data_IF_687496436009
#
_entry.id   IF_687496436009
#
_cell.length_a   1.000
_cell.length_b   1.000
_cell.length_c   1.000
_cell.angle_alpha   90.00
_cell.angle_beta   90.00
_cell.angle_gamma   90.00
#
_symmetry.space_group_name_H-M   'P 1'
#
loop_
_entity.id
_entity.type
_entity.pdbx_description
1 polymer ?
#
# COMPACT_ATOMS: atom_id res chain seq x y z
N UNK A 1 -8.68 25.55 -2.76
CA UNK A 1 -7.87 26.20 -3.77
C UNK A 1 -8.60 27.07 -4.69
N UNK A 2 -9.02 28.11 -4.98
CA UNK A 2 -9.85 29.10 -5.82
C UNK A 2 -8.85 28.18 -7.32
N UNK A 3 -8.03 27.87 -7.56
CA UNK A 3 -7.12 27.51 -8.79
C UNK A 3 -7.36 25.81 -8.64
N UNK A 4 -8.08 25.23 -8.39
CA UNK A 4 -7.80 23.46 -8.50
C UNK A 4 -8.99 23.23 -9.58
N UNK A 5 -8.91 22.03 -10.89
CA UNK A 5 -8.94 22.20 -11.55
C UNK A 5 -10.60 21.30 -11.18
N UNK A 6 -10.33 20.15 -10.41
CA UNK A 6 -11.59 19.55 -9.77
C UNK A 6 -12.20 20.22 -8.80
N UNK A 7 -13.60 20.22 -8.38
CA UNK A 7 -14.27 20.88 -7.17
C UNK A 7 -14.35 19.73 -6.14
N UNK A 8 -13.91 18.89 -6.25
CA UNK A 8 -13.84 17.65 -5.06
C UNK A 8 -12.10 18.41 -4.52
N UNK A 9 -11.27 18.39 -5.19
CA UNK A 9 -9.69 18.98 -4.24
C UNK A 9 -10.37 20.45 -4.12
N UNK A 10 -11.18 20.94 -4.54
CA UNK A 10 -11.55 22.17 -4.06
C UNK A 10 -11.72 23.01 -3.48
N UNK A 11 -13.45 23.20 -4.31
CA UNK A 11 -14.50 23.73 -3.12
C UNK A 11 -15.47 22.84 -2.92
N UNK A 12 -15.48 21.39 -2.70
CA UNK A 12 -15.46 20.68 -1.61
C UNK A 12 -15.10 19.63 -1.02
N UNK A 13 -13.49 20.73 -0.99
CA UNK A 13 -12.52 19.53 -0.05
C UNK A 13 -13.09 19.18 1.19
N UNK A 14 -13.22 19.75 2.08
CA UNK A 14 -13.87 19.77 3.25
C UNK A 14 -15.21 18.95 3.74
N UNK A 15 -15.43 18.38 2.34
CA UNK A 15 -16.30 17.20 2.13
C UNK A 15 -16.35 16.23 1.69
N UNK A 16 -15.37 15.86 1.65
CA UNK A 16 -14.74 15.04 1.71
C UNK A 16 -13.28 14.25 1.75
N UNK A 17 -13.01 15.12 3.29
CA UNK A 17 -11.46 14.42 3.73
C UNK A 17 -11.14 13.08 3.84
N UNK A 18 -12.01 12.53 4.97
CA UNK A 18 -11.66 10.97 4.94
C UNK A 18 -11.74 10.61 3.55
N UNK A 19 -12.47 10.69 2.87
CA UNK A 19 -12.23 10.18 0.89
C UNK A 19 -11.13 10.10 0.67
N UNK A 20 -9.84 11.18 0.84
CA UNK A 20 -8.52 11.43 0.77
C UNK A 20 -7.62 10.58 1.49
N UNK A 21 -8.34 9.48 2.63
CA UNK A 21 -7.53 8.96 3.10
C UNK A 21 -7.64 6.99 2.24
N UNK A 22 -8.82 7.21 1.39
CA UNK A 22 -9.67 5.62 0.93
C UNK A 22 -8.76 5.89 -0.65
N UNK A 23 -9.18 6.80 -1.52
CA UNK A 23 -9.24 7.61 -3.06
C UNK A 23 -7.94 8.22 -3.75
N UNK A 24 -7.00 8.50 -2.55
CA UNK A 24 -5.89 9.40 -2.98
C UNK A 24 -4.59 8.78 -3.79
N UNK A 25 -3.69 8.71 -4.24
CA UNK A 25 -2.48 8.23 -5.07
C UNK A 25 -1.75 7.59 -3.56
N UNK A 26 -2.01 8.90 -2.68
CA UNK A 26 -1.01 7.96 -1.51
C UNK A 26 -2.20 6.99 -0.65
N UNK A 27 -3.08 6.42 -0.85
CA UNK A 27 -3.75 5.49 -0.37
C UNK A 27 -3.77 4.78 -0.91
N UNK A 28 -3.37 4.57 -2.75
CA UNK A 28 -2.54 3.84 -3.98
C UNK A 28 -1.83 3.06 -3.39
N UNK A 29 -0.81 4.13 -2.94
CA UNK A 29 0.69 3.09 -2.89
C UNK A 29 0.56 3.11 -1.39
N UNK A 30 0.15 3.54 -0.65
CA UNK A 30 0.12 2.63 0.75
C UNK A 30 -1.07 1.29 0.64
N UNK A 31 -1.99 1.04 -0.04
CA UNK A 31 -2.34 -0.10 -0.08
C UNK A 31 -1.52 -1.19 -0.99
N UNK A 32 -0.73 -0.60 -2.35
CA UNK A 32 -0.01 -1.71 -3.19
C UNK A 32 0.88 -2.60 -1.81
N UNK A 33 1.78 -1.09 -0.75
CA UNK A 33 2.69 -1.73 -0.04
C UNK A 33 2.22 -2.74 0.47
N UNK A 34 1.22 -2.65 1.86
CA UNK A 34 0.50 -3.40 1.74
C UNK A 34 0.43 -4.98 1.39
N UNK A 35 -0.22 -4.77 0.10
CA UNK A 35 -0.43 -6.15 -0.57
C UNK A 35 0.70 -6.78 -0.71
N UNK A 36 2.02 -6.07 -1.30
CA UNK A 36 3.00 -6.62 -1.14
C UNK A 36 3.84 -7.18 0.25
N UNK A 37 3.72 -6.66 0.57
CA UNK A 37 4.26 -7.27 2.62
C UNK A 37 3.47 -8.49 2.76
N UNK A 38 1.98 -8.19 2.79
CA UNK A 38 1.17 -9.38 3.02
C UNK A 38 1.46 -10.77 2.00
N UNK A 39 1.68 -10.27 1.00
CA UNK A 39 2.47 -11.32 0.07
C UNK A 39 3.26 -12.23 0.49
N UNK A 40 4.69 -11.61 0.65
CA UNK A 40 5.89 -11.85 1.62
C UNK A 40 5.52 -12.77 2.67
N UNK A 41 4.77 -12.22 3.59
CA UNK A 41 4.36 -12.81 4.75
C UNK A 41 3.21 -14.05 4.34
N UNK A 42 2.53 -14.13 3.37
CA UNK A 42 2.11 -15.30 3.18
C UNK A 42 2.60 -16.32 2.33
N UNK A 43 3.78 -16.42 1.65
CA UNK A 43 4.87 -17.31 0.77
C UNK A 43 5.33 -17.59 2.14
N UNK A 44 5.78 -16.85 2.65
CA UNK A 44 6.84 -17.16 4.32
C UNK A 44 5.98 -18.46 5.05
N UNK A 45 4.69 -18.07 5.21
CA UNK A 45 3.72 -18.88 5.33
C UNK A 45 3.02 -20.21 5.00
N UNK A 46 3.67 -20.80 3.76
CA UNK A 46 3.49 -21.36 2.79
C UNK A 46 4.28 -22.61 3.24
N UNK A 47 3.94 -23.74 4.17
CA UNK A 47 5.38 -24.72 4.21
C UNK A 47 5.61 -25.36 2.74
N UNK A 48 5.08 -25.57 1.29
CA UNK A 48 5.37 -25.96 0.18
C UNK A 48 6.18 -25.00 -0.52
N UNK A 49 7.06 -24.11 0.08
CA UNK A 49 8.02 -23.27 -1.08
C UNK A 49 8.68 -22.94 0.59
N UNK A 50 9.87 -24.18 0.66
CA UNK A 50 11.02 -24.10 1.65
C UNK A 50 11.96 -23.34 1.44
N UNK A 51 12.60 -22.28 0.56
CA UNK A 51 12.77 -21.07 0.04
C UNK A 51 12.80 -20.01 0.72
N UNK A 52 11.17 -19.67 0.89
CA UNK A 52 10.93 -18.60 1.71
C UNK A 52 10.64 -19.06 3.00
N UNK A 53 11.31 -19.13 4.21
CA UNK A 53 11.25 -19.01 4.68
C UNK A 53 10.48 -18.78 6.02
N UNK A 54 9.77 -19.30 7.18
CA UNK A 54 8.99 -19.11 8.21
C UNK A 54 9.62 -17.62 8.59
N UNK A 55 9.37 -16.23 9.10
CA UNK A 55 9.51 -15.43 9.48
C UNK A 55 9.67 -15.67 10.81
N UNK A 56 10.95 -14.56 11.52
CA UNK A 56 10.84 -14.87 13.22
C UNK A 56 9.90 -13.79 13.48
N UNK A 57 9.73 -13.33 14.85
CA UNK A 57 8.65 -12.12 15.56
C UNK A 57 8.90 -10.90 15.12
N UNK A 58 10.80 -10.89 15.23
CA UNK A 58 10.84 -9.66 15.54
C UNK A 58 10.86 -8.90 13.87
N UNK A 59 10.94 -10.21 12.87
CA UNK A 59 11.06 -9.88 11.29
C UNK A 59 9.70 -9.52 11.09
N UNK A 60 8.71 -10.51 11.85
CA UNK A 60 6.95 -9.92 11.85
C UNK A 60 6.36 -8.30 11.98
N UNK A 61 7.27 -7.91 13.06
CA UNK A 61 7.34 -6.66 13.41
C UNK A 61 7.93 -5.84 12.74
N UNK A 62 8.92 -6.08 12.49
CA UNK A 62 9.71 -4.93 10.84
C UNK A 62 8.68 -4.43 9.69
N UNK A 63 8.05 -5.64 8.73
CA UNK A 63 7.05 -6.05 7.95
C UNK A 63 5.47 -5.21 8.52
N UNK A 64 5.51 -5.13 9.57
CA UNK A 64 4.07 -4.41 10.43
C UNK A 64 4.24 -3.67 10.46
N UNK A 65 5.58 -2.77 11.27
CA UNK A 65 5.91 -1.71 11.00
C UNK A 65 6.55 -0.69 9.80
N UNK A 66 6.57 -1.18 8.58
CA UNK A 66 6.42 -0.84 7.37
C UNK A 66 5.27 -0.35 6.80
N UNK A 67 4.29 -1.37 7.16
CA UNK A 67 2.87 -0.82 6.88
C UNK A 67 2.12 0.33 7.82
N UNK A 68 2.29 -0.16 9.10
CA UNK A 68 1.87 0.41 10.17
C UNK A 68 2.37 1.95 10.12
N UNK A 69 3.68 2.41 9.72
CA UNK A 69 4.24 3.70 9.89
C UNK A 69 4.32 4.09 8.34
N UNK A 70 3.45 3.51 7.76
CA UNK A 70 3.34 4.15 6.31
C UNK A 70 3.03 5.71 5.83
N UNK A 71 3.42 6.72 5.53
CA UNK A 71 3.09 7.85 5.65
C UNK A 71 2.98 8.87 4.29
N UNK A 72 2.22 9.95 3.93
CA UNK A 72 2.60 10.72 2.56
C UNK A 72 4.14 10.48 2.79
N UNK A 73 5.15 10.89 3.13
CA UNK A 73 6.28 11.21 3.22
C UNK A 73 6.93 9.54 2.66
N UNK A 74 6.41 8.73 3.06
CA UNK A 74 6.71 7.46 2.32
C UNK A 74 6.09 7.35 1.06
N UNK A 75 5.19 7.73 1.12
CA UNK A 75 4.68 7.42 -0.45
C UNK A 75 5.33 8.41 -1.67
N UNK A 76 5.96 9.45 -1.06
CA UNK A 76 6.93 10.56 -2.13
C UNK A 76 8.26 9.77 -2.04
N UNK A 77 8.57 8.90 -1.30
CA UNK A 77 9.58 7.99 -1.37
C UNK A 77 9.68 7.29 -2.67
N UNK A 78 8.58 6.74 -2.89
CA UNK A 78 8.24 5.42 -3.87
C UNK A 78 7.84 6.38 -4.92
N UNK A 79 7.23 7.15 -5.05
CA UNK A 79 7.33 8.56 -6.35
C UNK A 79 8.44 9.39 -6.98
N UNK A 80 9.40 8.92 -6.16
CA UNK A 80 10.97 9.65 -6.44
C UNK A 80 11.52 8.35 -7.07
N UNK A 81 11.42 7.01 -6.79
CA UNK A 81 11.78 5.87 -7.46
C UNK A 81 10.98 5.82 -8.59
N UNK A 82 9.83 5.80 -8.62
CA UNK A 82 8.73 5.87 -9.94
C UNK A 82 9.58 6.79 -11.37
N UNK A 83 9.93 7.99 -10.79
CA UNK A 83 10.55 9.15 -11.68
C UNK A 83 11.38 8.13 -12.39
N UNK A 84 12.60 7.50 -12.05
CA UNK A 84 13.74 6.27 -12.89
C UNK A 84 13.06 5.35 -13.53
N UNK A 85 11.69 4.05 -12.99
CA UNK A 85 11.52 3.04 -13.29
C UNK A 85 10.51 3.63 -14.15
N UNK A 86 9.67 4.77 -14.18
CA UNK A 86 8.24 4.78 -15.23
C UNK A 86 7.36 3.92 -15.03
N UNK A 87 7.63 2.78 -14.08
CA UNK A 87 6.13 2.31 -13.48
C UNK A 87 6.08 2.02 -12.23
N UNK A 88 4.95 2.26 -11.88
CA UNK A 88 4.54 2.83 -9.97
C UNK A 88 4.59 1.21 -9.58
N UNK A 89 4.12 0.24 -9.66
CA UNK A 89 4.27 -1.07 -9.02
C UNK A 89 6.07 -1.69 -8.85
N UNK A 90 6.29 -1.43 -10.11
CA UNK A 90 8.36 -1.67 -9.82
C UNK A 90 8.48 -0.85 -8.79
N UNK A 91 8.24 0.76 -8.85
CA UNK A 91 8.61 1.38 -7.50
C UNK A 91 8.71 0.85 -6.26
N UNK A 92 7.36 -0.12 -5.92
CA UNK A 92 6.76 -0.24 -4.48
C UNK A 92 8.19 -1.47 -4.58
N UNK A 93 8.43 -2.14 -5.27
CA UNK A 93 8.85 -3.30 -4.93
C UNK A 93 10.37 -2.49 -4.47
N UNK A 94 11.00 -2.03 -5.33
CA UNK A 94 12.12 -1.24 -5.29
C UNK A 94 12.35 -0.62 -3.44
N UNK A 95 10.78 -0.21 -3.26
CA UNK A 95 11.12 0.69 -1.31
C UNK A 95 10.89 0.03 -0.87
N UNK A 96 10.27 -1.31 -0.78
CA UNK A 96 10.22 -2.44 0.03
C UNK A 96 11.76 -3.04 0.02
N UNK A 97 12.26 -3.25 -1.10
CA UNK A 97 13.63 -3.86 -0.78
C UNK A 97 14.79 -2.84 -0.08
N UNK A 98 14.83 -1.34 -0.07
CA UNK A 98 15.44 -0.47 0.84
C UNK A 98 15.26 -0.62 2.09
N UNK A 99 14.01 -0.89 2.50
CA UNK A 99 13.15 -1.04 3.69
C UNK A 99 13.95 -2.07 4.44
N UNK A 100 14.25 -3.30 3.93
CA UNK A 100 14.58 -4.51 4.29
C UNK A 100 16.46 -4.42 4.06
N UNK A 101 17.23 -3.91 3.64
CA UNK A 101 18.70 -3.93 3.45
C UNK A 101 18.76 -3.79 4.81
N UNK A 102 20.26 -4.64 5.16
CA UNK A 102 21.03 -4.97 6.40
C UNK A 102 20.02 -5.18 7.34
N UNK A 103 18.45 -5.90 7.42
CA UNK A 103 18.06 -6.62 8.23
C UNK A 103 17.90 -7.93 7.90
N UNK A 104 17.71 -8.84 8.40
CA UNK A 104 17.36 -10.33 8.44
C UNK A 104 16.84 -10.97 7.32
N UNK A 105 15.44 -9.96 6.70
CA UNK A 105 14.81 -9.98 5.75
C UNK A 105 15.52 -9.77 4.30
N UNK A 106 17.18 -9.46 4.28
CA UNK A 106 17.66 -9.03 3.08
C UNK A 106 17.65 -10.25 2.06
N UNK A 107 17.85 -11.71 2.83
CA UNK A 107 17.91 -12.93 2.18
C UNK A 107 16.70 -13.16 1.53
N UNK A 108 15.31 -12.87 1.98
CA UNK A 108 13.60 -12.69 1.30
C UNK A 108 13.74 -11.61 0.65
N UNK A 109 14.75 -10.40 -0.07
CA UNK A 109 14.31 -9.38 -0.59
C UNK A 109 13.80 -9.91 -2.40
N UNK A 110 14.10 -11.16 -2.61
CA UNK A 110 13.96 -11.44 -4.09
C UNK A 110 12.37 -12.22 -4.12
N UNK A 111 11.91 -12.41 -2.64
CA UNK A 111 10.62 -12.82 -2.76
C UNK A 111 9.48 -11.91 -2.97
N UNK A 112 9.99 -10.44 -2.39
CA UNK A 112 8.71 -9.22 -2.86
C UNK A 112 8.78 -9.82 -4.47
N UNK A 113 6.85 -9.36 -4.89
CA UNK A 113 6.84 -9.12 -5.92
C UNK A 113 6.97 -10.76 -6.65
N UNK A 114 7.11 -11.65 -6.41
CA UNK A 114 7.27 -12.66 -6.65
C UNK A 114 6.30 -13.84 -7.05
N UNK A 115 6.24 -14.52 -8.59
CA UNK A 115 5.21 -15.09 -9.23
C UNK A 115 3.67 -13.51 -9.40
N UNK A 116 4.12 -12.26 -8.95
CA UNK A 116 3.13 -11.13 -9.19
C UNK A 116 3.10 -10.93 -10.75
N UNK A 117 1.92 -10.34 -11.21
CA UNK A 117 2.28 -9.14 -12.15
C UNK A 117 1.68 -7.70 -11.54
N UNK A 118 1.72 -7.19 -12.19
CA UNK A 118 1.38 -6.09 -11.41
C UNK A 118 -0.56 -5.49 -11.23
N UNK A 119 -1.12 -6.21 -12.34
CA UNK A 119 -2.42 -6.49 -11.82
C UNK A 119 -2.67 -7.10 -10.72
N UNK A 120 -2.05 -8.01 -10.16
CA UNK A 120 -2.21 -9.11 -8.83
C UNK A 120 -1.97 -7.53 -7.99
N UNK A 121 -1.04 -7.09 -7.84
CA UNK A 121 -1.17 -5.71 -7.18
C UNK A 121 -2.15 -4.51 -6.61
N UNK A 122 -2.57 -4.14 -8.39
CA UNK A 122 -3.49 -3.69 -8.53
C UNK A 122 -4.97 -3.84 -7.80
N UNK A 123 -5.25 -4.73 -8.56
CA UNK A 123 -6.71 -5.24 -8.26
C UNK A 123 -6.87 -5.14 -6.35
N UNK A 124 -6.10 -6.22 -5.67
CA UNK A 124 -6.17 -6.28 -4.59
C UNK A 124 -5.97 -4.94 -4.04
N UNK A 125 -5.25 -3.94 -3.93
CA UNK A 125 -5.20 -2.16 -3.86
C UNK A 125 -6.10 -1.75 -3.91
N UNK A 126 -6.97 -2.04 -5.11
CA UNK A 126 -8.29 -1.16 -5.52
C UNK A 126 -9.62 -1.86 -4.97
N UNK A 127 -9.66 -3.45 -4.59
CA UNK A 127 -10.65 -4.24 -3.24
C UNK A 127 -10.55 -3.12 -1.95
N UNK A 128 -9.31 -3.07 -1.68
CA UNK A 128 -8.71 -2.82 -0.09
C UNK A 128 -9.52 -0.94 -0.20
N UNK A 129 -8.97 0.12 -1.28
CA UNK A 129 -9.39 1.33 -1.20
C UNK A 129 -11.24 1.20 -1.40
N UNK A 130 -11.86 0.39 -2.25
CA UNK A 130 -13.38 0.56 -2.00
C UNK A 130 -14.10 0.11 -0.85
N UNK A 131 -13.06 -1.11 -0.21
CA UNK A 131 -13.85 -1.46 1.29
C UNK A 131 -13.42 -0.45 2.18
N UNK A 132 -12.56 0.31 2.51
CA UNK A 132 -12.56 1.48 3.05
C UNK A 132 -13.13 2.64 2.80
N UNK A 133 -13.34 2.97 1.75
CA UNK A 133 -13.96 4.05 1.54
C UNK A 133 -15.40 3.55 1.63
N UNK A 134 -15.97 2.46 1.19
CA UNK A 134 -17.37 2.12 1.73
C UNK A 134 -17.28 2.07 3.51
N UNK A 135 -16.37 1.45 3.96
CA UNK A 135 -17.02 1.77 5.50
C UNK A 135 -16.78 3.14 6.04
N UNK A 136 -15.85 4.10 5.79
CA UNK A 136 -15.83 5.82 5.86
C UNK A 136 -17.34 6.37 5.32
N UNK A 137 -17.88 6.31 3.89
CA UNK A 137 -19.28 6.26 3.72
C UNK A 137 -20.46 5.49 4.54
N UNK A 138 -20.69 4.50 4.77
CA UNK A 138 -21.82 4.18 5.57
C UNK A 138 -22.37 4.83 6.45
N UNK A 139 -21.95 4.99 7.59
CA UNK A 139 -22.34 6.09 8.71
C UNK A 139 -23.53 7.34 8.47
N UNK A 140 -22.45 7.91 7.37
CA UNK A 140 -23.17 9.29 6.36
C UNK A 140 -24.21 8.83 5.44
N UNK A 141 -24.22 7.84 5.19
CA UNK A 141 -25.28 6.71 4.38
C UNK A 141 -26.55 6.99 5.44
N UNK A 142 -26.73 5.93 7.09
CA UNK A 142 -27.44 5.51 7.67
C UNK A 142 -27.70 7.10 8.18
N UNK A 143 -26.93 8.20 8.38
CA UNK A 143 -28.29 9.34 8.87
C UNK A 143 -28.70 10.05 7.91
N UNK A 144 -28.63 9.33 6.61
CA UNK A 144 -30.00 10.06 5.49
C UNK A 144 -31.45 9.06 5.60
N UNK A 145 -30.54 7.50 5.96
CA UNK A 145 -32.01 6.79 6.16
C UNK A 145 -32.78 7.21 7.23
N UNK A 146 -32.38 7.51 8.66
CA UNK A 146 -33.14 7.46 9.75
C UNK A 146 -33.39 8.69 9.82
#
# INVERSE_FOLDING_TARGET
MITAICPIDGRYASKVVELTECFSEYALVRNRVRVEVFWLEALCAEPGIPECRALSADERALLAGIVDDFTPQEAEKVKEIERTTNHDVKAVEYYLKQKIVGSSLEELSEFLHFACTSEDINNLSHALMLKEGLAALLPHQQEIVD
#
